data_IF_807783000818
#
_entry.id   IF_807783000818
#
_cell.length_a   1.000
_cell.length_b   1.000
_cell.length_c   1.000
_cell.angle_alpha   90.00
_cell.angle_beta   90.00
_cell.angle_gamma   90.00
#
_symmetry.space_group_name_H-M   'P 1'
#
loop_
_entity.id
_entity.type
_entity.pdbx_description
1 polymer ?
#
# COMPACT_ATOMS: atom_id res chain seq x y z
N UNK A 1 14.18 -3.82 -1.72
CA UNK A 1 14.45 -4.47 -0.20
C UNK A 1 13.67 -6.26 -0.74
N UNK A 2 13.44 -6.92 0.03
CA UNK A 2 12.89 -8.32 0.33
C UNK A 2 11.02 -7.84 0.22
N UNK A 3 10.74 -7.54 1.25
CA UNK A 3 9.18 -7.28 1.48
C UNK A 3 9.11 -5.73 1.84
N UNK A 4 7.91 -5.21 1.56
CA UNK A 4 7.42 -3.83 2.31
C UNK A 4 6.12 -3.83 2.65
N UNK A 5 6.28 -3.02 4.13
CA UNK A 5 5.00 -2.94 4.38
C UNK A 5 3.78 -1.97 3.86
N UNK A 6 2.77 -2.43 3.40
CA UNK A 6 1.48 -1.37 2.16
C UNK A 6 0.29 -1.20 3.67
N UNK A 7 0.19 -1.67 4.68
CA UNK A 7 -1.59 -1.24 5.67
C UNK A 7 -1.01 -2.64 6.69
N UNK A 8 -1.14 -2.17 7.33
CA UNK A 8 -1.60 -2.98 9.34
C UNK A 8 -2.73 -1.71 9.75
N UNK A 9 -3.52 -2.87 10.44
CA UNK A 9 -4.77 -2.70 11.10
C UNK A 9 -4.38 -3.08 12.69
N UNK A 10 -5.25 -3.06 13.75
CA UNK A 10 -5.47 -3.53 15.01
C UNK A 10 -6.89 -4.07 14.94
N UNK A 11 -7.12 -4.79 15.19
CA UNK A 11 -8.44 -5.55 15.72
C UNK A 11 -9.19 -4.71 16.77
N UNK A 12 -10.61 -4.49 16.40
CA UNK A 12 -11.50 -4.13 18.29
C UNK A 12 -10.74 -5.04 19.28
N UNK A 13 -11.18 -5.31 20.40
CA UNK A 13 -10.95 -6.36 21.54
C UNK A 13 -12.29 -6.94 21.46
N UNK A 14 -11.29 -8.44 21.06
CA UNK A 14 -11.82 -9.55 20.86
C UNK A 14 -12.18 -10.57 21.66
N UNK A 15 -13.61 -11.05 22.36
CA UNK A 15 -13.67 -11.95 23.31
C UNK A 15 -13.71 -13.58 23.15
N UNK A 16 -12.78 -14.14 23.92
CA UNK A 16 -12.73 -15.90 23.36
C UNK A 16 -13.86 -16.32 22.47
N UNK A 17 -13.20 -17.11 21.16
CA UNK A 17 -13.84 -17.46 19.69
C UNK A 17 -14.39 -16.34 19.19
N UNK A 18 -14.43 -14.83 19.26
CA UNK A 18 -14.68 -13.69 18.39
C UNK A 18 -13.41 -13.75 16.84
N UNK A 19 -13.94 -13.06 15.83
CA UNK A 19 -13.19 -13.03 14.96
C UNK A 19 -13.98 -11.54 14.41
N UNK A 20 -12.68 -10.98 13.50
CA UNK A 20 -13.22 -9.19 13.01
C UNK A 20 -12.17 -9.71 11.92
N UNK A 21 -13.32 -9.29 10.58
CA UNK A 21 -12.26 -9.26 9.31
C UNK A 21 -12.00 -8.19 8.76
N UNK A 22 -10.33 -7.88 8.68
CA UNK A 22 -10.03 -6.77 8.08
C UNK A 22 -9.91 -6.41 6.88
N UNK A 23 -9.78 -5.54 5.99
CA UNK A 23 -9.91 -5.28 4.61
C UNK A 23 -9.16 -4.12 4.39
N UNK A 24 -8.08 -4.35 3.29
CA UNK A 24 -7.29 -3.62 3.02
C UNK A 24 -7.15 -3.45 1.64
N UNK A 25 -7.11 -2.11 1.34
CA UNK A 25 -6.68 -1.72 -0.21
C UNK A 25 -5.52 -1.06 -0.87
N UNK A 26 -5.36 -2.08 -1.99
CA UNK A 26 -3.77 -1.56 -2.71
C UNK A 26 -4.28 -1.11 -3.66
N UNK A 27 -4.15 0.15 -4.00
CA UNK A 27 -3.48 0.87 -4.73
C UNK A 27 -2.26 0.79 -6.53
N UNK A 28 -2.33 1.14 -7.13
CA UNK A 28 -1.28 1.32 -8.33
C UNK A 28 -0.08 1.91 -7.67
N UNK A 29 -0.74 2.81 -6.82
CA UNK A 29 0.58 3.60 -5.77
C UNK A 29 1.25 3.28 -5.04
N UNK A 30 0.96 2.01 -4.24
CA UNK A 30 1.37 0.87 -3.06
C UNK A 30 2.31 0.09 -3.68
N UNK A 31 2.09 -0.58 -5.38
CA UNK A 31 3.03 -1.16 -6.00
C UNK A 31 4.21 -0.32 -6.75
N UNK A 32 4.04 1.44 -6.59
CA UNK A 32 5.42 1.61 -7.23
C UNK A 32 6.71 1.83 -6.68
N UNK A 33 7.65 1.61 -7.73
CA UNK A 33 8.97 1.85 -7.13
C UNK A 33 8.96 3.48 -7.93
N UNK A 34 10.06 4.43 -7.56
CA UNK A 34 10.59 5.48 -8.30
C UNK A 34 11.48 4.78 -9.63
N UNK A 35 11.18 5.19 -10.96
CA UNK A 35 12.08 5.17 -11.75
C UNK A 35 12.91 6.26 -12.07
N UNK A 36 14.33 6.45 -11.88
CA UNK A 36 15.35 7.55 -11.95
C UNK A 36 15.38 7.93 -13.39
N UNK A 37 15.01 6.95 -14.32
CA UNK A 37 15.37 7.28 -15.74
C UNK A 37 14.50 8.23 -16.44
N UNK A 38 13.34 7.71 -16.08
CA UNK A 38 11.47 9.02 -15.93
C UNK A 38 11.50 9.76 -15.43
N UNK A 39 12.02 9.85 -14.46
CA UNK A 39 11.54 10.70 -12.96
C UNK A 39 10.43 10.75 -12.60
N UNK A 40 9.86 9.17 -12.55
CA UNK A 40 8.85 8.93 -12.07
C UNK A 40 8.29 7.68 -11.44
N UNK A 41 7.22 7.92 -10.95
CA UNK A 41 6.26 6.35 -9.92
C UNK A 41 5.81 5.65 -10.45
N UNK A 42 6.96 4.12 -10.85
CA UNK A 42 5.47 3.09 -11.99
C UNK A 42 5.58 2.10 -10.95
N UNK A 43 4.35 1.64 -11.22
CA UNK A 43 3.70 0.34 -10.94
C UNK A 43 4.10 -0.56 -12.11
N UNK A 44 4.93 -1.63 -11.63
CA UNK A 44 5.45 -2.45 -12.98
C UNK A 44 4.42 -3.98 -13.15
N UNK A 45 4.41 -3.97 -14.79
CA UNK A 45 3.98 -5.43 -14.87
C UNK A 45 4.20 -6.40 -14.07
N UNK A 46 3.44 -7.58 -13.57
CA UNK A 46 4.32 -8.68 -12.72
C UNK A 46 3.33 -9.39 -11.99
N UNK A 47 4.01 -10.39 -11.07
CA UNK A 47 3.31 -11.17 -9.86
C UNK A 47 3.42 -10.78 -9.15
N UNK A 48 2.94 -10.03 -8.30
CA UNK A 48 2.53 -9.58 -6.29
C UNK A 48 2.62 -10.60 -5.65
N UNK A 49 3.62 -10.74 -4.69
CA UNK A 49 3.00 -11.63 -3.70
C UNK A 49 2.91 -10.37 -2.41
N UNK A 50 1.16 -10.42 -2.05
CA UNK A 50 0.66 -10.02 -0.60
C UNK A 50 1.13 -11.28 0.37
N UNK A 51 1.74 -10.84 1.05
CA UNK A 51 1.94 -11.60 2.96
C UNK A 51 0.78 -11.03 3.89
N UNK A 52 0.55 -11.43 4.70
CA UNK A 52 -0.19 -10.96 6.03
C UNK A 52 0.40 -12.34 7.36
N UNK A 53 0.74 -11.24 7.92
CA UNK A 53 2.08 -11.29 9.47
C UNK A 53 1.41 -10.68 10.75
N UNK A 54 2.01 -11.37 11.63
CA UNK A 54 1.75 -10.63 12.87
C UNK A 54 2.82 -9.98 13.32
N UNK A 55 4.20 -10.09 12.64
CA UNK A 55 5.55 -9.41 11.95
C UNK A 55 5.85 -9.99 10.83
N UNK A 56 7.32 -9.22 10.46
CA UNK A 56 7.70 -9.50 9.40
C UNK A 56 8.42 -10.95 9.21
N UNK A 57 8.87 -11.18 10.26
CA UNK A 57 9.29 -12.79 10.32
C UNK A 57 8.34 -14.05 10.39
N UNK A 58 6.75 -13.30 11.19
CA UNK A 58 5.74 -14.44 11.42
C UNK A 58 4.69 -14.12 10.11
N UNK A 59 5.05 -14.89 8.91
CA UNK A 59 4.10 -14.46 7.71
C UNK A 59 2.99 -16.09 8.25
N UNK A 60 1.57 -15.38 8.50
CA UNK A 60 0.60 -16.51 8.06
C UNK A 60 -0.41 -17.18 7.32
N UNK A 61 -0.26 -15.80 6.04
CA UNK A 61 -0.87 -15.99 4.90
C UNK A 61 0.02 -15.84 4.03
N UNK A 62 -0.57 -15.88 2.52
CA UNK A 62 -0.10 -15.21 1.16
C UNK A 62 -0.94 -15.18 0.35
N UNK A 63 -1.06 -14.29 -0.85
CA UNK A 63 -1.69 -14.77 -1.85
C UNK A 63 -0.98 -13.86 -2.95
N UNK A 64 -1.05 -14.26 -4.48
CA UNK A 64 -0.44 -14.00 -5.52
C UNK A 64 -1.69 -13.40 -6.34
N UNK A 65 -1.18 -12.18 -6.75
CA UNK A 65 -2.03 -11.44 -7.79
C UNK A 65 -1.17 -11.05 -8.98
N UNK A 66 -1.50 -10.73 -10.46
CA UNK A 66 -0.97 -10.34 -11.75
C UNK A 66 -1.18 -8.72 -11.50
N UNK A 67 -0.34 -8.18 -11.68
CA UNK A 67 -0.29 -7.05 -12.98
C UNK A 67 -0.60 -6.62 -14.39
N UNK A 68 -1.11 -7.03 -15.19
CA UNK A 68 -0.81 -7.30 -16.66
C UNK A 68 -0.20 -6.13 -17.32
N UNK A 69 -0.07 -4.95 -17.29
CA UNK A 69 0.59 -3.95 -17.72
C UNK A 69 1.38 -3.12 -17.01
N UNK A 70 2.24 -2.27 -16.96
CA UNK A 70 2.80 -1.19 -16.39
C UNK A 70 2.43 0.24 -16.33
N UNK A 71 2.07 0.93 -15.03
CA UNK A 71 1.28 2.14 -14.81
C UNK A 71 2.15 3.20 -14.28
N UNK A 72 2.57 4.52 -14.87
CA UNK A 72 2.80 5.21 -14.68
C UNK A 72 1.74 6.42 -13.66
N UNK A 73 2.22 5.97 -11.83
CA UNK A 73 1.61 6.67 -10.90
C UNK A 73 1.71 8.15 -10.91
N UNK A 74 0.67 8.91 -11.51
CA UNK A 74 0.71 10.47 -11.57
C UNK A 74 0.97 11.51 -10.22
N UNK A 75 2.10 12.50 -10.13
CA UNK A 75 2.13 12.53 -8.29
C UNK A 75 0.76 13.67 -8.13
N UNK A 76 0.45 13.25 -6.68
CA UNK A 76 -0.25 14.02 -6.43
C UNK A 76 -0.09 15.61 -5.44
N UNK A 77 -0.59 16.57 -6.26
CA UNK A 77 -0.39 17.90 -6.08
C UNK A 77 -1.16 18.32 -4.93
N UNK A 78 -1.03 18.75 -3.53
CA UNK A 78 -2.05 19.88 -2.96
C UNK A 78 -1.47 21.13 -2.76
N UNK A 79 -2.45 21.94 -3.50
CA UNK A 79 -2.33 23.27 -3.01
C UNK A 79 -3.19 23.49 -1.79
N UNK A 80 -2.37 24.16 -1.02
CA UNK A 80 -2.95 24.78 0.31
C UNK A 80 -2.94 26.05 -0.19
N UNK A 81 -5.10 26.62 0.03
CA UNK A 81 -5.34 28.28 -0.59
C UNK A 81 -4.61 28.88 0.60
N UNK A 82 -4.22 30.03 0.36
CA UNK A 82 -3.57 31.00 1.39
C UNK A 82 -4.93 31.38 1.64
N UNK A 83 -5.41 31.21 2.68
CA UNK A 83 -6.53 32.46 3.47
C UNK A 83 -5.61 33.95 3.88
N UNK A 84 -5.56 34.76 3.47
CA UNK A 84 -5.35 35.85 3.96
C UNK A 84 -6.53 36.01 5.27
N UNK A 85 -5.69 35.71 6.36
CA UNK A 85 -6.12 36.42 7.56
C UNK A 85 -5.42 38.27 7.83
N UNK A 86 -5.92 38.86 7.72
CA UNK A 86 -6.17 39.62 8.21
C UNK A 86 -5.77 40.20 9.83
N UNK A 87 -4.93 40.65 10.29
CA UNK A 87 -4.79 40.49 11.52
C UNK A 87 -5.63 41.53 12.17
#
# INVERSE_FOLDING_TARGET
PAIELRGFAKTKVLAPGESQTLTFTLAPRDLASFDEASSSWVAEAGTYTVKIGASSEDIRQSATFTKATEEKVAPVSVTVGGGQGSF
#
